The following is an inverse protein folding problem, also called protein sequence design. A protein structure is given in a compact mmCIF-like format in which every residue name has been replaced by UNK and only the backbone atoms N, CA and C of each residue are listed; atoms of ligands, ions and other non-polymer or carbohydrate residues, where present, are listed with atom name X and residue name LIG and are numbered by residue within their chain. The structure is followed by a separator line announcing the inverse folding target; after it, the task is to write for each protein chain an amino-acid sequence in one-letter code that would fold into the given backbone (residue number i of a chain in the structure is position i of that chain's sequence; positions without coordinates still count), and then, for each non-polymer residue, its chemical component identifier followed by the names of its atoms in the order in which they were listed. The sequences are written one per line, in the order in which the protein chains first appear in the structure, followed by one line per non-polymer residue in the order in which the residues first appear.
data_IF_814353187380
#
_entry.id   IF_814353187380
#
_cell.length_a   1.000
_cell.length_b   1.000
_cell.length_c   1.000
_cell.angle_alpha   90.00
_cell.angle_beta   90.00
_cell.angle_gamma   90.00
#
_symmetry.space_group_name_H-M   'P 1'
#
loop_
_entity.id
_entity.type
_entity.pdbx_description
1 polymer ?
#
# COMPACT_ATOMS: atom_id res chain seq x y z
N UNK A 1 -19.30 22.52 -0.65
CA UNK A 1 -18.97 23.50 -0.46
C UNK A 1 -18.72 24.17 -2.17
N UNK A 2 -19.80 25.25 -2.44
CA UNK A 2 -20.20 25.68 -3.89
C UNK A 2 -18.86 26.54 -4.32
N UNK A 3 -18.50 26.03 -5.63
CA UNK A 3 -17.26 26.49 -6.04
C UNK A 3 -17.30 27.55 -6.69
N UNK A 4 -18.35 28.01 -5.91
CA UNK A 4 -18.93 30.02 -7.00
C UNK A 4 -17.73 30.81 -5.45
N UNK A 5 -17.67 30.07 -3.97
CA UNK A 5 -16.87 30.54 -3.19
C UNK A 5 -15.53 30.59 -2.78
N UNK A 6 -14.77 30.35 -3.59
CA UNK A 6 -13.00 30.03 -3.49
C UNK A 6 -12.27 31.14 -3.32
N UNK A 7 -13.06 32.26 -4.11
CA UNK A 7 -12.20 33.59 -3.77
C UNK A 7 -12.22 34.31 -2.71
N UNK A 8 -13.23 33.20 -1.85
CA UNK A 8 -13.62 34.10 -0.30
C UNK A 8 -12.25 33.37 0.83
N UNK A 9 -11.92 32.28 0.23
CA UNK A 9 -10.69 31.78 1.07
C UNK A 9 -9.03 32.67 1.42
N UNK A 10 -8.49 32.56 2.28
CA UNK A 10 -7.32 33.11 2.72
C UNK A 10 -5.89 31.93 2.03
N UNK A 11 -4.99 32.43 2.15
CA UNK A 11 -3.83 31.44 1.62
C UNK A 11 -3.86 30.50 2.37
N UNK A 12 -3.84 29.85 3.42
CA UNK A 12 -3.90 29.30 4.50
C UNK A 12 -5.16 28.62 4.48
N UNK A 13 -5.77 28.57 4.28
CA UNK A 13 -7.74 27.79 4.07
C UNK A 13 -7.27 27.41 2.76
N UNK A 14 -6.58 27.58 1.55
CA UNK A 14 -6.47 27.20 0.06
C UNK A 14 -5.45 26.28 0.71
N UNK A 15 -4.83 26.59 1.17
CA UNK A 15 -3.02 25.49 1.50
C UNK A 15 -3.58 24.51 2.38
N UNK A 16 -4.46 24.39 3.55
CA UNK A 16 -5.20 23.15 4.16
C UNK A 16 -6.44 22.36 3.86
N UNK A 17 -6.80 23.23 2.79
CA UNK A 17 -8.02 22.62 1.88
C UNK A 17 -6.76 21.33 0.80
N UNK A 18 -6.22 21.96 -0.15
CA UNK A 18 -4.72 20.88 -0.99
C UNK A 18 -4.62 19.86 -0.24
N UNK A 19 -4.39 20.29 0.98
CA UNK A 19 -3.34 19.13 2.03
C UNK A 19 -4.74 18.14 2.71
N UNK A 20 -5.83 18.64 2.99
CA UNK A 20 -6.34 17.68 3.06
C UNK A 20 -7.23 16.84 1.80
N UNK A 21 -7.06 17.21 0.49
CA UNK A 21 -7.48 16.68 -0.54
C UNK A 21 -6.05 15.33 -0.42
N UNK A 22 -5.23 15.44 -0.16
CA UNK A 22 -3.77 14.98 -0.74
C UNK A 22 -4.18 13.78 0.88
N UNK A 23 -4.37 14.39 1.54
CA UNK A 23 -4.46 13.12 2.67
C UNK A 23 -5.11 12.07 2.65
N UNK A 24 -6.75 13.06 2.57
CA UNK A 24 -8.17 12.06 1.90
C UNK A 24 -7.68 10.85 1.11
N UNK A 25 -6.86 11.38 -0.52
CA UNK A 25 -6.59 10.39 -0.99
C UNK A 25 -5.85 9.54 -0.63
N UNK A 26 -4.75 9.67 0.55
CA UNK A 26 -3.96 8.49 1.02
C UNK A 26 -4.65 7.54 1.98
N UNK A 27 -5.77 8.13 3.01
CA UNK A 27 -6.55 7.44 3.37
C UNK A 27 -7.29 6.25 2.72
N UNK A 28 -8.31 7.15 1.62
CA UNK A 28 -9.01 6.17 0.40
C UNK A 28 -7.88 5.28 -0.14
N UNK A 29 -6.87 5.54 -0.56
CA UNK A 29 -5.63 4.53 -0.95
C UNK A 29 -5.39 3.72 0.36
N UNK A 30 -4.92 3.69 1.50
CA UNK A 30 -4.94 2.60 2.66
C UNK A 30 -6.21 1.85 2.80
N UNK A 31 -7.40 2.39 2.73
CA UNK A 31 -8.15 1.71 2.71
C UNK A 31 -9.05 0.80 1.49
N UNK A 32 -8.54 0.79 0.89
CA UNK A 32 -8.10 0.17 -0.69
C UNK A 32 -7.40 -0.86 -0.58
N UNK A 33 -6.29 -1.01 -0.05
CA UNK A 33 -5.26 -1.99 0.24
C UNK A 33 -5.64 -2.79 0.91
N UNK A 34 -6.41 -2.38 2.44
CA UNK A 34 -7.00 -3.15 3.46
C UNK A 34 -8.24 -4.28 2.84
N UNK A 35 -8.98 -3.41 2.11
CA UNK A 35 -9.96 -3.93 1.58
C UNK A 35 -9.66 -5.06 0.53
N UNK A 36 -8.87 -5.25 -0.24
CA UNK A 36 -8.23 -5.74 -0.98
C UNK A 36 -7.14 -7.16 -0.60
N UNK A 37 -6.63 -6.65 0.50
CA UNK A 37 -6.49 -7.91 1.24
C UNK A 37 -7.08 -8.84 2.20
N UNK A 38 -8.48 -8.07 2.58
CA UNK A 38 -9.43 -8.52 2.82
C UNK A 38 -10.12 -9.93 2.08
N UNK A 39 -10.33 -9.27 0.42
CA UNK A 39 -10.79 -10.05 -0.31
C UNK A 39 -9.89 -11.33 -0.81
N UNK A 40 -8.60 -11.27 -0.43
CA UNK A 40 -7.61 -12.49 -0.66
C UNK A 40 -7.54 -13.45 -0.15
N UNK A 41 -8.21 -12.71 1.50
CA UNK A 41 -8.07 -13.60 2.57
C UNK A 41 -9.49 -15.11 2.35
N UNK A 42 -10.62 -14.56 1.49
CA UNK A 42 -11.94 -14.88 1.84
C UNK A 42 -12.40 -14.70 0.53
N UNK A 43 -12.38 -15.75 -0.09
CA UNK A 43 -13.58 -16.38 -1.46
C UNK A 43 -14.83 -16.12 -1.06
N UNK A 44 -15.49 -15.14 -0.87
CA UNK A 44 -17.29 -15.58 -1.08
C UNK A 44 -17.92 -15.91 -1.86
N UNK A 45 -19.56 -16.39 -2.15
CA UNK A 45 -20.09 -16.67 -3.16
C UNK A 45 -19.81 -17.52 -4.63
N UNK A 46 -18.67 -18.61 -3.56
CA UNK A 46 -18.13 -19.55 -4.29
C UNK A 46 -19.03 -20.14 -5.88
N UNK A 47 -20.83 -20.28 -5.14
CA UNK A 47 -21.72 -20.88 -6.31
C UNK A 47 -21.78 -19.41 -7.31
N UNK A 48 -21.48 -18.38 -6.92
CA UNK A 48 -22.44 -16.80 -7.60
C UNK A 48 -20.89 -17.07 -8.92
N UNK A 49 -20.08 -17.20 -8.27
CA UNK A 49 -18.96 -16.98 -9.70
C UNK A 49 -18.32 -17.80 -10.23
N UNK A 50 -19.06 -19.06 -9.56
CA UNK A 50 -18.98 -20.44 -10.61
C UNK A 50 -19.84 -20.44 -12.09
N UNK A 51 -20.65 -20.05 -11.85
CA UNK A 51 -22.05 -19.62 -12.71
C UNK A 51 -21.58 -18.84 -14.38
N UNK A 52 -20.46 -17.82 -13.87
CA UNK A 52 -19.61 -16.96 -14.29
C UNK A 52 -17.97 -16.99 -14.93
N UNK A 53 -18.25 -18.61 -14.58
CA UNK A 53 -16.65 -19.12 -15.07
C UNK A 53 -15.98 -18.37 -14.16
N UNK A 54 -15.94 -17.51 -13.07
CA UNK A 54 -14.67 -17.22 -12.56
C UNK A 54 -14.13 -18.09 -11.18
N UNK A 55 -12.91 -18.38 -11.70
CA UNK A 55 -12.10 -19.44 -10.33
C UNK A 55 -11.89 -18.54 -9.55
N UNK A 56 -11.22 -19.30 -8.01
CA UNK A 56 -10.88 -18.30 -6.99
C UNK A 56 -9.50 -17.89 -7.55
N UNK A 57 -8.73 -18.46 -8.40
CA UNK A 57 -7.42 -18.09 -8.74
C UNK A 57 -7.78 -16.54 -9.71
N UNK A 58 -8.66 -16.49 -10.71
CA UNK A 58 -8.75 -15.23 -11.43
C UNK A 58 -9.49 -14.51 -10.43
N UNK A 59 -10.39 -14.50 -9.52
CA UNK A 59 -10.54 -13.60 -8.10
C UNK A 59 -9.57 -12.92 -7.22
N UNK A 60 -8.72 -13.99 -6.94
CA UNK A 60 -7.33 -14.04 -6.19
C UNK A 60 -6.44 -13.33 -7.04
N UNK A 61 -6.25 -12.93 -8.53
CA UNK A 61 -5.25 -12.31 -9.53
C UNK A 61 -5.86 -10.98 -8.81
N UNK A 62 -7.79 -10.54 -9.19
CA UNK A 62 -8.00 -9.43 -9.69
C UNK A 62 -7.80 -8.89 -8.51
N UNK A 63 -7.82 -9.11 -7.08
CA UNK A 63 -7.95 -8.50 -6.11
C UNK A 63 -5.93 -7.73 -5.73
N UNK A 64 -5.45 -8.94 -6.02
CA UNK A 64 -3.84 -8.89 -5.63
C UNK A 64 -3.30 -7.57 -6.91
N UNK A 65 -3.87 -7.74 -8.10
CA UNK A 65 -3.86 -6.86 -9.20
C UNK A 65 -4.37 -4.98 -8.29
N UNK A 66 -5.06 -5.34 -7.76
CA UNK A 66 -5.56 -3.77 -7.39
C UNK A 66 -4.78 -3.22 -5.46
N UNK A 67 -4.25 -4.08 -5.01
CA UNK A 67 -3.43 -4.08 -4.22
C UNK A 67 -2.16 -3.37 -4.70
N UNK A 68 -1.28 -4.24 -5.63
CA UNK A 68 -0.51 -3.28 -6.34
C UNK A 68 -0.86 -2.41 -6.85
N UNK A 69 -1.51 -2.37 -7.27
CA UNK A 69 -1.88 -0.60 -8.34
C UNK A 69 -1.88 0.57 -7.13
N UNK A 70 -3.06 -0.22 -6.07
CA UNK A 70 -3.29 0.56 -4.83
C UNK A 70 -1.99 1.29 -3.98
N UNK A 71 -0.85 0.01 -3.78
CA UNK A 71 0.53 0.29 -3.02
C UNK A 71 1.67 1.60 -3.86
N UNK A 72 1.28 1.08 -4.96
CA UNK A 72 2.20 1.94 -6.39
C UNK A 72 1.41 3.80 -6.12
N UNK A 73 0.24 3.71 -6.05
CA UNK A 73 -0.40 4.58 -6.52
C UNK A 73 0.18 5.62 -4.77
N UNK A 74 0.11 4.83 -3.67
CA UNK A 74 0.31 5.45 -2.36
C UNK A 74 1.94 6.15 -2.30
N UNK A 75 2.80 5.10 -3.23
CA UNK A 75 3.89 6.14 -3.26
C UNK A 75 4.15 7.57 -3.68
N UNK A 76 3.36 7.25 -4.64
CA UNK A 76 3.25 8.54 -5.55
C UNK A 76 2.36 9.49 -5.38
N UNK A 77 1.66 9.22 -4.53
CA UNK A 77 0.51 9.84 -3.52
C UNK A 77 1.93 11.03 -2.21
N UNK A 78 2.67 10.51 -1.48
CA UNK A 78 3.76 10.97 -0.82
C UNK A 78 4.59 11.81 -1.78
N UNK A 79 5.01 11.35 -2.98
CA UNK A 79 5.50 12.11 -3.73
C UNK A 79 4.55 13.90 -3.98
N UNK A 80 3.29 13.81 -3.92
CA UNK A 80 2.65 15.11 -4.21
C UNK A 80 2.37 15.47 -2.63
N UNK A 81 2.32 14.89 -1.65
CA UNK A 81 2.63 15.32 -0.13
C UNK A 81 3.37 16.11 -0.11
N UNK A 82 4.76 15.84 -0.43
CA UNK A 82 6.37 15.85 0.00
C UNK A 82 6.24 17.33 -0.98
N UNK A 83 5.73 17.74 -2.46
CA UNK A 83 5.79 18.46 -3.07
C UNK A 83 5.25 19.24 -2.78
N UNK A 84 4.02 19.30 -1.98
CA UNK A 84 3.24 20.25 -1.80
C UNK A 84 3.55 20.89 -0.68
N UNK A 85 4.15 20.34 0.42
CA UNK A 85 4.25 20.95 1.98
C UNK A 85 5.92 21.70 1.68
N UNK A 86 6.58 21.43 0.83
CA UNK A 86 7.70 22.23 0.43
C UNK A 86 7.43 23.05 -0.37
N UNK A 87 6.70 23.41 -1.15
CA UNK A 87 6.02 24.42 -2.03
C UNK A 87 7.04 24.24 -3.58
N UNK A 88 7.44 22.49 -4.17
CA UNK A 88 8.44 22.47 -4.85
C UNK A 88 7.95 22.73 -6.37
N UNK A 89 6.67 23.05 -6.26
CA UNK A 89 6.32 23.14 -7.71
C UNK A 89 6.51 22.43 -9.06
N UNK A 90 6.73 21.32 -8.74
CA UNK A 90 6.84 19.94 -9.34
C UNK A 90 5.30 19.87 -10.22
N UNK A 91 5.10 19.88 -11.47
CA UNK A 91 3.59 19.54 -12.19
C UNK A 91 3.84 17.90 -12.68
N UNK A 92 2.80 17.43 -13.03
CA UNK A 92 2.39 16.07 -13.57
C UNK A 92 3.51 14.51 -13.76
N UNK A 93 4.31 14.29 -14.81
CA UNK A 93 5.33 13.43 -14.85
C UNK A 93 6.38 14.07 -13.92
N UNK A 94 6.45 15.16 -13.56
CA UNK A 94 7.91 15.78 -12.88
C UNK A 94 7.72 15.35 -10.84
N UNK A 95 6.49 15.40 -10.58
CA UNK A 95 6.21 14.92 -9.62
C UNK A 95 6.63 13.42 -9.15
N UNK A 96 8.07 13.19 -9.08
CA UNK A 96 8.57 11.78 -8.94
C UNK A 96 9.40 11.54 -8.10
N UNK A 97 10.07 10.56 -7.50
CA UNK A 97 11.21 10.23 -6.63
C UNK A 97 12.45 11.06 -6.82
N UNK A 98 12.96 11.22 -8.30
CA UNK A 98 14.36 11.66 -8.91
C UNK A 98 14.07 12.82 -8.83
N UNK A 99 13.06 13.41 -8.83
CA UNK A 99 12.95 15.46 -8.97
C UNK A 99 12.71 15.68 -7.93
N UNK A 100 12.53 15.03 -6.53
CA UNK A 100 12.45 15.46 -5.14
C UNK A 100 13.42 15.00 -5.01
N UNK A 101 14.37 14.25 -5.25
CA UNK A 101 15.97 13.76 -4.36
C UNK A 101 16.96 15.01 -4.99
N UNK A 102 16.56 15.54 -6.17
CA UNK A 102 17.42 16.32 -6.51
C UNK A 102 17.44 17.79 -5.82
N UNK A 103 16.07 18.41 -4.93
CA UNK A 103 15.61 18.79 -4.23
C UNK A 103 15.88 18.61 -2.35
N UNK A 104 16.60 17.65 -2.57
CA UNK A 104 17.33 16.82 -0.92
C UNK A 104 18.19 17.75 0.09
N UNK A 105 18.81 19.21 -0.58
CA UNK A 105 19.28 20.25 0.45
C UNK A 105 18.21 20.95 0.76
N UNK A 106 17.19 21.19 -0.46
CA UNK A 106 15.90 22.28 0.29
C UNK A 106 15.11 21.41 1.40
N UNK A 107 15.13 20.60 0.74
CA UNK A 107 13.89 19.88 1.61
C UNK A 107 14.71 19.55 3.28
N UNK A 108 16.12 19.40 3.76
CA UNK A 108 16.47 19.02 4.53
C UNK A 108 16.05 18.12 5.52
N UNK A 109 15.79 17.12 5.05
CA UNK A 109 15.10 16.14 5.85
C UNK A 109 15.81 14.76 6.00
N UNK A 110 17.10 14.38 6.03
CA UNK A 110 17.44 13.28 5.67
C UNK A 110 16.49 11.62 6.21
N UNK A 111 15.98 12.21 6.95
CA UNK A 111 15.35 10.97 7.74
C UNK A 111 13.52 10.75 7.11
N UNK A 112 13.19 11.45 6.03
CA UNK A 112 11.89 11.33 5.41
C UNK A 112 12.74 10.59 4.27
N UNK A 113 14.30 11.31 3.32
CA UNK A 113 14.59 10.15 2.49
C UNK A 113 15.02 8.94 2.93
N UNK A 114 15.32 8.70 3.94
CA UNK A 114 15.65 7.67 4.51
C UNK A 114 14.38 6.59 4.59
N UNK A 115 13.40 7.12 4.89
CA UNK A 115 11.56 6.28 4.86
C UNK A 115 11.55 6.49 3.74
N UNK A 116 11.35 6.99 2.79
CA UNK A 116 11.28 6.38 0.99
C UNK A 116 11.63 5.73 0.32
N UNK A 117 13.40 5.90 0.63
CA UNK A 117 14.75 4.73 -0.01
C UNK A 117 14.12 3.39 1.03
N UNK A 118 13.71 2.95 2.02
CA UNK A 118 13.10 1.92 2.87
C UNK A 118 11.78 1.13 1.92
N UNK A 119 10.83 2.17 2.25
CA UNK A 119 9.54 1.78 1.95
C UNK A 119 9.81 1.35 0.36
N UNK A 120 10.66 1.95 -0.35
CA UNK A 120 10.74 1.61 -2.27
C UNK A 120 11.62 -0.15 -1.55
N UNK A 121 12.58 -0.27 -0.82
CA UNK A 121 13.50 -1.37 -1.09
C UNK A 121 12.27 -2.82 -0.76
N UNK A 122 11.40 -2.14 0.72
CA UNK A 122 10.78 -3.23 0.85
C UNK A 122 9.52 -3.75 0.58
N UNK A 123 8.90 -2.85 -0.56
CA UNK A 123 8.15 -3.39 -1.53
C UNK A 123 8.69 -3.32 -2.82
N UNK A 124 9.59 -3.24 -3.13
CA UNK A 124 9.78 -3.69 -4.39
C UNK A 124 9.41 -4.74 -5.47
N UNK A 125 9.06 -5.59 -4.67
CA UNK A 125 8.49 -7.07 -5.41
C UNK A 125 6.85 -6.67 -6.14
N UNK A 126 6.17 -5.46 -5.14
CA UNK A 126 4.81 -5.09 -5.43
C UNK A 126 4.83 -3.70 -6.77
N UNK A 127 6.05 -3.01 -6.51
CA UNK A 127 6.76 -1.99 -7.63
C UNK A 127 6.58 -2.63 -8.78
N UNK A 128 7.44 -3.88 -8.93
CA UNK A 128 7.97 -4.72 -9.92
C UNK A 128 6.87 -5.65 -10.84
N UNK A 129 6.25 -5.99 -9.93
CA UNK A 129 5.04 -6.75 -10.25
C UNK A 129 3.89 -5.61 -10.85
N UNK A 130 3.87 -4.57 -10.60
CA UNK A 130 2.86 -3.63 -11.07
C UNK A 130 3.83 -3.12 -12.57
N UNK A 131 5.22 -2.86 -12.38
CA UNK A 131 5.23 -2.70 -13.74
C UNK A 131 5.57 -3.47 -14.74
N UNK A 132 5.44 -4.82 -14.88
CA UNK A 132 5.51 -5.94 -15.83
C UNK A 132 3.95 -5.89 -16.18
N UNK A 133 2.83 -5.82 -14.85
CA UNK A 133 1.72 -6.15 -15.34
C UNK A 133 1.00 -4.44 -16.52
N UNK A 134 1.71 -3.69 -16.35
CA UNK A 134 2.08 -2.47 -17.16
C UNK A 134 2.45 -2.72 -18.79
N UNK A 135 3.56 -3.26 -18.36
CA UNK A 135 3.95 -3.47 -19.95
C UNK A 135 3.34 -5.38 -20.63
N UNK A 136 3.00 -5.96 -20.03
CA UNK A 136 3.02 -7.28 -20.52
C UNK A 136 1.56 -7.95 -20.30
N UNK A 137 0.63 -6.76 -19.57
CA UNK A 137 -0.64 -7.47 -19.33
C UNK A 137 -1.28 -8.30 -18.29
N UNK A 138 -0.03 -8.96 -17.65
CA UNK A 138 -0.33 -9.88 -17.02
C UNK A 138 0.36 -9.09 -15.36
N UNK A 139 -0.39 -9.39 -14.19
CA UNK A 139 0.01 -9.51 -12.91
C UNK A 139 0.06 -11.08 -12.39
N UNK A 140 1.41 -11.50 -12.70
CA UNK A 140 1.22 -12.79 -11.68
C UNK A 140 1.95 -12.57 -10.73
N UNK A 141 1.44 -12.96 -9.28
CA UNK A 141 2.18 -13.66 -8.49
C UNK A 141 2.76 -14.59 -8.77
N UNK A 142 3.83 -14.99 -8.58
CA UNK A 142 4.58 -16.36 -8.85
C UNK A 142 3.75 -17.69 -8.36
N UNK A 143 3.27 -17.47 -6.70
CA UNK A 143 2.55 -18.71 -6.30
C UNK A 143 1.27 -18.90 -6.87
N UNK A 144 0.64 -17.84 -7.58
CA UNK A 144 -0.42 -18.42 -8.98
C UNK A 144 0.03 -19.20 -10.01
N UNK A 145 0.90 -18.64 -10.81
CA UNK A 145 1.56 -18.65 -11.94
C UNK A 145 1.98 -20.49 -11.58
N UNK A 146 2.29 -20.80 -10.41
CA UNK A 146 2.82 -22.13 -10.34
C UNK A 146 1.54 -23.15 -10.15
N UNK A 147 0.60 -22.39 -9.57
CA UNK A 147 -0.63 -23.55 -9.76
C UNK A 147 -1.51 -23.58 -11.27
N UNK A 148 -1.73 -22.12 -11.80
CA UNK A 148 -2.63 -21.87 -12.85
C UNK A 148 -2.36 -23.18 -13.75
N UNK A 149 -1.17 -23.77 -13.96
CA UNK A 149 -1.53 -25.35 -14.57
C UNK A 149 -2.20 -26.42 -14.52
N UNK A 150 -2.37 -26.49 -13.11
CA UNK A 150 -3.29 -27.37 -12.17
C UNK A 150 -4.83 -26.88 -12.27
N UNK A 151 -4.79 -25.93 -11.86
CA UNK A 151 -6.53 -25.01 -12.32
C UNK A 151 -7.11 -25.51 -13.13
N UNK A 152 -6.62 -24.92 -14.49
CA UNK A 152 -6.76 -25.15 -16.09
C UNK A 152 -6.75 -27.08 -16.11
N UNK A 153 -5.89 -28.04 -15.43
CA UNK A 153 -6.26 -29.34 -15.56
C UNK A 153 -7.70 -30.10 -15.18
N UNK A 154 -7.46 -29.23 -13.89
CA UNK A 154 -9.01 -29.87 -13.14
C UNK A 154 -9.79 -29.37 -13.58
N UNK A 155 -9.82 -28.11 -14.17
CA UNK A 155 -11.42 -27.76 -14.71
C UNK A 155 -11.54 -28.62 -16.52
N UNK A 156 -10.45 -28.84 -16.88
CA UNK A 156 -10.37 -29.43 -18.11
C UNK A 156 -11.05 -31.14 -17.82
N UNK A 157 -10.41 -31.48 -16.44
CA UNK A 157 -10.51 -33.00 -16.70
C UNK A 157 -12.28 -33.20 -16.01
N UNK A 158 -12.75 -32.24 -15.41
CA UNK A 158 -14.22 -32.47 -14.44
C UNK A 158 -15.31 -31.86 -16.26
N UNK A 159 -14.72 -31.17 -17.06
CA UNK A 159 -15.61 -31.53 -18.23
C UNK A 159 -15.43 -32.58 -18.97
N UNK A 160 -14.22 -33.30 -19.10
CA UNK A 160 -13.92 -34.66 -19.74
C UNK A 160 -14.18 -35.72 -18.79
N UNK A 161 -14.67 -35.83 -17.92
CA UNK A 161 -15.32 -36.86 -16.85
C UNK A 161 -16.78 -36.74 -17.05
N UNK A 162 -17.31 -35.83 -17.53
CA UNK A 162 -18.57 -36.11 -18.30
C UNK A 162 -19.08 -36.98 -19.44
N UNK A 163 -17.83 -36.85 -20.33
CA UNK A 163 -17.90 -37.48 -21.57
C UNK A 163 -17.70 -39.20 -21.78
N UNK A 164 -16.76 -39.82 -20.87
CA UNK A 164 -15.78 -40.92 -20.51
C UNK A 164 -15.80 -41.78 -19.33
N UNK A 165 -16.56 -41.11 -18.41
CA UNK A 165 -16.33 -41.91 -16.63
C UNK A 165 -15.72 -42.11 -15.97
N UNK A 166 -14.33 -41.40 -16.39
CA UNK A 166 -12.70 -41.67 -16.31
C UNK A 166 -12.58 -40.71 -15.13
N UNK A 167 -12.63 -40.79 -13.27
CA UNK A 167 -12.91 -40.72 -12.29
C UNK A 167 -11.13 -40.40 -12.51
N UNK A 168 -10.65 -39.01 -12.75
CA UNK A 168 -9.47 -38.87 -11.93
C UNK A 168 -9.20 -38.26 -10.65
N UNK A 169 -8.91 -39.35 -9.60
CA UNK A 169 -9.08 -38.90 -8.09
C UNK A 169 -8.24 -37.77 -7.89
N UNK A 170 -8.23 -36.69 -7.50
CA UNK A 170 -7.65 -35.50 -6.91
C UNK A 170 -6.61 -36.23 -6.04
N UNK A 171 -5.29 -35.73 -6.61
CA UNK A 171 -4.32 -36.33 -5.82
C UNK A 171 -4.17 -35.39 -4.71
N UNK A 172 -3.95 -35.93 -3.80
CA UNK A 172 -3.65 -35.08 -1.92
C UNK A 172 -2.29 -34.08 -2.36
N UNK A 173 -1.41 -34.06 -3.56
CA UNK A 173 -0.35 -33.43 -3.75
C UNK A 173 -0.18 -32.11 -4.22
N UNK A 174 -2.00 -32.02 -4.64
CA UNK A 174 -2.55 -30.53 -5.59
C UNK A 174 -3.02 -30.10 -4.97
N UNK A 175 -3.55 -30.42 -3.84
CA UNK A 175 -4.51 -29.31 -2.47
C UNK A 175 -3.60 -29.40 -1.79
N UNK A 176 -2.34 -29.95 -1.47
CA UNK A 176 -1.14 -29.59 -0.58
C UNK A 176 -0.49 -28.57 -1.14
N UNK A 177 -0.04 -28.30 -2.83
CA UNK A 177 0.53 -27.37 -3.33
C UNK A 177 0.12 -25.97 -3.41
N UNK A 178 -1.64 -26.74 -3.42
CA UNK A 178 -2.34 -25.20 -3.90
C UNK A 178 -2.43 -24.24 -2.55
N UNK A 179 -2.90 -25.36 -1.29
CA UNK A 179 -2.95 -24.88 0.00
C UNK A 179 -1.34 -23.81 0.83
N UNK A 180 -0.45 -24.64 0.35
CA UNK A 180 1.26 -23.82 0.76
C UNK A 180 1.15 -22.66 -0.04
N UNK A 181 0.76 -22.54 -1.44
CA UNK A 181 1.11 -21.48 -2.15
C UNK A 181 0.04 -20.66 -2.23
N UNK A 182 -1.30 -20.61 -1.86
CA UNK A 182 -1.81 -19.65 -1.00
C UNK A 182 -1.64 -19.35 0.50
N UNK A 183 -1.03 -20.15 1.62
CA UNK A 183 -0.48 -19.54 2.78
C UNK A 183 0.75 -18.79 2.53
N UNK A 184 1.62 -18.77 1.37
CA UNK A 184 2.75 -18.17 1.24
C UNK A 184 2.60 -16.44 0.56
N UNK A 185 1.44 -16.87 -0.54
CA UNK A 185 0.58 -15.68 -0.94
C UNK A 185 0.09 -14.41 -0.17
N UNK A 186 -0.85 -14.81 0.99
CA UNK A 186 -1.52 -14.64 2.16
C UNK A 186 -0.37 -13.45 2.83
N UNK A 187 0.87 -14.30 3.51
CA UNK A 187 1.87 -13.48 3.89
C UNK A 187 2.50 -12.96 3.64
N UNK A 188 2.77 -12.66 2.48
CA UNK A 188 3.41 -11.57 1.18
C UNK A 188 2.22 -10.58 1.64
N UNK A 189 1.52 -10.56 1.28
CA UNK A 189 -0.04 -9.29 0.89
C UNK A 189 0.49 -8.93 2.51
N UNK A 190 0.33 -9.98 3.35
CA UNK A 190 0.56 -9.56 5.01
C UNK A 190 1.23 -8.40 5.09
N UNK A 191 2.57 -8.49 4.90
CA UNK A 191 4.02 -8.04 5.15
C UNK A 191 3.74 -6.72 4.34
N UNK A 192 3.09 -7.29 2.92
CA UNK A 192 3.33 -5.86 2.27
C UNK A 192 2.31 -4.92 2.83
N UNK A 193 1.18 -5.39 2.83
CA UNK A 193 0.24 -4.15 3.73
C UNK A 193 0.71 -3.94 5.28
N UNK A 194 1.74 -4.71 6.12
CA UNK A 194 1.73 -4.04 6.84
C UNK A 194 2.80 -2.43 7.22
N UNK A 195 3.64 -3.37 6.02
CA UNK A 195 4.87 -1.80 5.48
C UNK A 195 4.41 -0.98 4.85
N UNK A 196 3.43 -0.83 4.15
CA UNK A 196 2.75 0.15 3.41
C UNK A 196 1.85 1.01 4.59
N UNK A 197 0.91 0.19 5.21
CA UNK A 197 0.34 1.13 7.06
C UNK A 197 1.57 2.19 7.84
N UNK A 198 3.11 1.16 7.81
CA UNK A 198 4.31 1.29 8.78
C UNK A 198 4.57 2.74 8.66
N UNK A 199 5.26 2.74 6.81
CA UNK A 199 5.90 3.62 6.41
C UNK A 199 5.30 4.81 5.59
N UNK A 200 3.33 4.68 5.76
CA UNK A 200 2.57 5.89 5.70
C UNK A 200 2.61 6.72 7.48
N UNK A 201 2.62 5.81 8.06
CA UNK A 201 2.79 6.67 9.53
C UNK A 201 3.97 7.07 10.01
N UNK A 202 4.69 6.49 9.19
CA UNK A 202 6.46 6.99 9.65
C UNK A 202 6.85 8.51 8.82
N UNK A 203 5.89 8.36 8.09
CA UNK A 203 6.10 9.36 6.76
C UNK A 203 5.40 10.79 6.81
N UNK A 204 4.22 10.72 7.80
CA UNK A 204 3.03 11.44 7.70
C UNK A 204 3.72 12.17 9.22
N UNK A 205 4.47 11.22 10.38
CA UNK A 205 5.14 12.11 11.49
C UNK A 205 6.15 12.83 10.95
N UNK A 206 6.91 12.21 9.96
CA UNK A 206 8.57 12.94 9.48
C UNK A 206 8.07 14.47 8.66
N UNK A 207 6.88 14.32 8.71
CA UNK A 207 6.59 15.57 7.64
C UNK A 207 5.28 16.72 8.61
N UNK A 208 5.31 16.05 10.38
CA UNK A 208 4.48 16.99 10.85
C UNK A 208 4.96 18.28 11.03
N UNK A 209 6.19 18.23 11.39
CA UNK A 209 6.76 19.59 11.85
C UNK A 209 6.79 20.73 10.56
N UNK A 210 7.11 19.91 9.35
CA UNK A 210 6.81 20.69 8.09
C UNK A 210 5.68 21.70 8.08
N UNK A 211 4.63 20.58 8.71
CA UNK A 211 3.01 21.22 8.43
C UNK A 211 2.66 22.34 9.28
N UNK A 212 3.38 21.93 10.36
CA UNK A 212 3.20 23.29 11.65
C UNK A 212 3.72 24.21 11.34
N UNK A 213 5.10 23.92 10.46
CA UNK A 213 5.58 25.62 10.53
C UNK A 213 4.63 26.55 8.96
N UNK A 214 4.46 25.76 8.41
CA UNK A 214 3.38 26.23 7.12
C UNK A 214 2.11 26.48 7.14
N UNK A 215 1.62 27.02 8.32
CA UNK A 215 0.09 27.24 8.88
C UNK A 215 0.65 28.30 9.89
N UNK A 216 0.01 29.49 9.04
CA UNK A 216 0.28 30.98 9.98
C UNK A 216 -0.24 31.03 11.86
N UNK A 217 0.36 31.54 12.63
CA UNK A 217 0.19 31.78 14.09
C UNK A 217 -1.32 32.27 14.13
N UNK A 218 -2.22 33.13 13.04
CA UNK A 218 -3.02 33.34 13.54
C UNK A 218 -4.54 32.25 13.27
N UNK A 219 -4.33 31.71 12.27
CA UNK A 219 -4.87 29.98 12.30
C UNK A 219 -4.93 29.18 13.31
N UNK A 220 -3.97 28.99 14.27
CA UNK A 220 -3.48 28.21 15.53
C UNK A 220 -4.76 28.66 16.70
N UNK A 221 -4.94 30.06 15.84
CA UNK A 221 -5.84 31.13 17.46
C UNK A 221 -7.17 30.73 17.11
N UNK A 222 -7.73 30.46 15.68
CA UNK A 222 -9.06 30.04 15.31
C UNK A 222 -9.67 29.23 15.56
N UNK A 223 -9.01 28.02 15.05
CA UNK A 223 -9.16 26.54 15.08
C UNK A 223 -8.62 25.90 16.49
N UNK A 224 -8.11 26.82 17.48
CA UNK A 224 -7.05 26.57 18.34
C UNK A 224 -7.55 25.38 19.92
N UNK A 225 -8.79 25.72 19.80
CA UNK A 225 -9.51 24.56 21.29
C UNK A 225 -8.74 23.04 20.79
N UNK A 226 -9.78 22.97 19.39
CA UNK A 226 -9.63 21.13 18.61
C UNK A 226 -8.63 21.06 18.52
N UNK A 227 -7.39 21.63 17.33
CA UNK A 227 -6.38 21.29 16.72
C UNK A 227 -5.16 21.77 17.41
N UNK A 228 -4.96 22.44 18.44
CA UNK A 228 -4.71 22.52 19.68
C UNK A 228 -4.17 21.42 20.68
N UNK A 229 -5.58 20.60 20.99
CA UNK A 229 -5.29 19.46 21.77
C UNK A 229 -5.18 18.72 20.79
N UNK A 230 -5.16 17.94 19.52
CA UNK A 230 -4.59 16.97 18.89
C UNK A 230 -3.69 17.41 18.14
N UNK A 231 -2.76 19.04 18.00
CA UNK A 231 -1.45 18.71 17.83
C UNK A 231 -0.51 18.90 19.12
N UNK A 232 -0.86 19.06 20.46
CA UNK A 232 -0.32 18.70 21.56
C UNK A 232 -0.49 17.48 21.79
N UNK A 233 -1.35 16.34 21.23
CA UNK A 233 -1.49 14.81 21.78
C UNK A 233 -0.60 14.54 20.46
N UNK A 234 -0.58 14.60 19.52
CA UNK A 234 0.65 14.27 18.30
C UNK A 234 2.01 15.11 19.11
N UNK A 235 2.60 15.85 19.50
CA UNK A 235 3.70 16.61 20.23
C UNK A 235 3.83 15.65 21.18
N UNK A 236 3.00 15.23 22.27
CA UNK A 236 3.06 14.36 23.47
C UNK A 236 3.88 12.88 22.73
N UNK A 237 2.77 12.39 22.33
CA UNK A 237 3.15 11.17 21.28
C UNK A 237 3.97 10.97 20.83
N UNK A 238 4.93 12.23 20.16
CA UNK A 238 5.90 11.97 19.09
C UNK A 238 6.80 11.59 19.91
N UNK A 239 7.25 11.74 21.49
CA UNK A 239 7.94 10.88 22.27
C UNK A 239 8.24 9.60 22.46
N UNK A 240 6.87 9.10 22.70
CA UNK A 240 6.54 8.05 22.67
C UNK A 240 6.26 7.03 22.12
N UNK A 241 5.94 7.66 20.74
CA UNK A 241 6.28 7.23 18.90
C UNK A 241 7.19 6.79 18.52
N UNK A 242 8.33 8.00 18.77
CA UNK A 242 9.75 7.68 18.45
C UNK A 242 9.86 6.43 18.81
N UNK A 243 10.27 6.16 20.35
CA UNK A 243 10.40 5.10 21.14
C UNK A 243 10.07 3.98 20.77
N UNK A 244 9.02 3.49 20.56
CA UNK A 244 7.63 2.42 19.88
C UNK A 244 7.90 2.04 18.46
N UNK A 245 8.13 3.33 18.03
CA UNK A 245 8.29 2.90 16.44
C UNK A 245 9.99 2.55 16.21
N UNK A 246 10.91 2.95 17.00
CA UNK A 246 12.37 2.17 17.20
C UNK A 246 12.53 0.64 17.76
N UNK A 247 11.37 0.88 18.73
CA UNK A 247 11.28 -0.72 19.21
C UNK A 247 10.65 -1.54 18.78
N UNK A 248 9.55 -1.97 17.80
CA UNK A 248 8.69 -2.43 16.64
C UNK A 248 9.95 -2.70 15.72
N UNK A 249 10.62 -1.28 15.48
CA UNK A 249 11.61 -1.95 14.33
C UNK A 249 13.03 -2.12 14.56
N UNK A 250 13.24 -2.55 15.63
CA UNK A 250 14.37 -3.19 16.14
C UNK A 250 13.54 -4.54 15.96
N UNK A 251 12.58 -4.74 16.42
CA UNK A 251 11.91 -5.91 16.31
C UNK A 251 11.38 -6.88 15.29
N UNK A 252 11.25 -6.31 14.20
CA UNK A 252 11.05 -6.70 12.66
C UNK A 252 12.28 -6.85 12.33
N UNK A 253 13.35 -6.07 12.34
CA UNK A 253 15.10 -6.60 11.83
C UNK A 253 15.45 -7.42 12.55
N UNK A 254 15.29 -7.75 14.24
CA UNK A 254 15.65 -8.89 14.25
C UNK A 254 15.02 -10.29 14.12
N UNK A 255 14.20 -10.26 13.65
CA UNK A 255 13.07 -11.35 13.30
C UNK A 255 13.45 -11.84 11.81
N UNK A 256 13.70 -10.82 10.76
CA UNK A 256 14.01 -11.22 9.51
C UNK A 256 15.62 -11.23 9.84
N UNK A 257 16.73 -11.24 10.50
CA UNK A 257 17.64 -11.74 10.95
C UNK A 257 18.03 -13.36 11.21
N UNK A 258 17.15 -13.72 11.89
CA UNK A 258 17.00 -15.59 12.48
C UNK A 258 16.45 -16.12 11.18
N UNK A 259 15.77 -15.73 10.56
CA UNK A 259 15.16 -16.57 9.45
C UNK A 259 15.88 -16.94 8.70
N UNK A 260 17.37 -16.27 8.34
CA UNK A 260 18.22 -16.74 7.21
C UNK A 260 19.47 -17.54 8.07
N UNK A 261 19.13 -17.66 9.18
CA UNK A 261 20.30 -18.93 9.73
C UNK A 261 20.22 -20.80 9.35
N UNK A 262 18.64 -20.79 9.08
CA UNK A 262 18.04 -21.78 9.45
C UNK A 262 17.81 -22.81 8.03
N UNK A 263 19.02 -22.60 6.71
CA UNK A 263 18.79 -23.25 6.35
C UNK A 263 20.10 -23.55 5.60
N UNK A 264 20.94 -24.50 6.48
CA UNK A 264 21.94 -25.68 5.78
C UNK A 264 21.95 -27.12 6.43
#
# INVERSE_FOLDING_TARGET
MDRNNYHLLTDDEIFILGLYNILNSIENCLFSIENASIFMKHFFGKNYFEKYQISSVDYYQYHYDVFCFKISTLKDLYYKLINYLYGLKLKGKNCNWREIEKKKDEINNPFLFYLITENYNRLSIIYNSRNDSAHEGKIGHKAFNDIAPYVMIDIYAKNKIIENNYVIKRGSFWEYKYKNSRKQFLEEVDICKHNAFLFTRCILCSLSDKFAQSISSDIKYKYSETCGKIIQEIQKNKCSMNQRIWTEWEYCSNTDSNTQEKQY
#
